data_IF_126118584363
#
_entry.id   IF_126118584363
#
_cell.length_a   1.000
_cell.length_b   1.000
_cell.length_c   1.000
_cell.angle_alpha   90.00
_cell.angle_beta   90.00
_cell.angle_gamma   90.00
#
_symmetry.space_group_name_H-M   'P 1'
#
loop_
_entity.id
_entity.type
_entity.pdbx_description
1 polymer ?
#
# COMPACT_ATOMS: atom_id res chain seq x y z
N UNK A 1 7.51 -31.45 -43.93
CA UNK A 1 7.56 -33.28 -43.52
C UNK A 1 6.07 -33.34 -42.98
N UNK A 2 4.86 -33.45 -43.42
CA UNK A 2 4.76 -35.11 -43.64
C UNK A 2 4.91 -35.87 -43.07
N UNK A 3 4.45 -36.74 -42.16
CA UNK A 3 2.42 -37.05 -42.45
C UNK A 3 2.11 -37.41 -41.34
N UNK A 4 0.94 -37.73 -41.02
CA UNK A 4 -0.59 -37.84 -41.75
C UNK A 4 -1.50 -37.77 -40.84
N UNK A 5 -3.16 -37.37 -41.16
CA UNK A 5 -4.14 -37.41 -41.38
C UNK A 5 -4.84 -38.79 -41.00
N UNK A 6 -6.25 -38.82 -40.72
CA UNK A 6 -7.21 -38.72 -41.28
C UNK A 6 -8.45 -38.41 -40.16
N UNK A 7 -9.75 -37.90 -40.87
CA UNK A 7 -10.69 -36.84 -40.41
C UNK A 7 -12.22 -38.21 -40.71
N UNK A 8 -13.14 -38.11 -39.95
CA UNK A 8 -14.39 -38.08 -39.75
C UNK A 8 -15.37 -38.67 -41.12
N UNK A 9 -16.31 -39.40 -40.73
CA UNK A 9 -17.27 -40.01 -41.50
C UNK A 9 -18.55 -40.36 -40.41
N UNK A 10 -19.76 -40.13 -40.60
CA UNK A 10 -20.82 -39.96 -40.37
C UNK A 10 -22.23 -41.36 -41.15
N UNK A 11 -22.82 -41.45 -40.81
CA UNK A 11 -23.99 -42.32 -41.58
C UNK A 11 -23.92 -43.24 -42.49
N UNK A 12 -25.22 -44.15 -42.77
CA UNK A 12 -26.47 -44.16 -42.61
C UNK A 12 -27.23 -45.71 -41.84
N UNK A 13 -28.96 -45.27 -41.42
CA UNK A 13 -29.68 -46.35 -41.41
C UNK A 13 -29.51 -47.54 -42.58
N UNK A 14 -30.61 -48.64 -41.50
CA UNK A 14 -31.70 -49.11 -42.12
C UNK A 14 -32.25 -50.11 -41.51
N UNK A 15 -33.67 -50.25 -41.15
CA UNK A 15 -34.58 -51.51 -40.98
C UNK A 15 -34.67 -52.24 -40.54
N UNK A 16 -35.56 -53.27 -39.52
CA UNK A 16 -36.78 -53.23 -40.04
C UNK A 16 -37.71 -53.76 -38.83
N UNK A 17 -39.14 -54.09 -38.88
CA UNK A 17 -39.79 -53.71 -38.06
C UNK A 17 -41.14 -54.45 -37.24
N UNK A 18 -41.17 -54.61 -36.32
CA UNK A 18 -42.65 -54.96 -35.71
C UNK A 18 -43.59 -54.19 -35.43
N UNK A 19 -44.96 -54.47 -36.31
CA UNK A 19 -45.67 -53.67 -36.03
C UNK A 19 -46.86 -54.87 -35.68
N UNK A 20 -48.13 -54.43 -34.27
CA UNK A 20 -49.27 -55.18 -34.27
C UNK A 20 -50.40 -54.41 -34.43
N UNK A 21 -50.99 -54.44 -35.51
CA UNK A 21 -51.92 -54.11 -35.64
C UNK A 21 -53.30 -53.68 -34.51
N UNK A 22 -53.95 -52.90 -34.90
CA UNK A 22 -55.77 -52.81 -33.73
C UNK A 22 -56.94 -53.50 -35.26
N UNK A 23 -57.81 -53.79 -34.52
CA UNK A 23 -58.86 -53.49 -36.06
C UNK A 23 -59.55 -55.50 -34.83
N UNK A 24 -60.32 -56.01 -34.93
CA UNK A 24 -61.68 -55.88 -35.25
C UNK A 24 -62.45 -56.20 -34.63
N UNK A 25 -63.89 -56.19 -33.27
CA UNK A 25 -65.29 -56.12 -33.95
C UNK A 25 -66.14 -56.84 -34.58
N UNK A 26 -66.88 -57.64 -34.22
CA UNK A 26 -67.91 -58.45 -34.25
C UNK A 26 -68.45 -58.92 -32.81
N UNK A 27 -69.70 -58.45 -32.21
CA UNK A 27 -70.71 -59.10 -32.49
C UNK A 27 -71.53 -59.70 -30.90
N UNK A 28 -72.34 -58.45 -30.33
CA UNK A 28 -72.94 -59.52 -29.05
C UNK A 28 -73.72 -60.38 -29.58
N UNK A 29 -74.11 -60.80 -28.70
CA UNK A 29 -75.22 -62.44 -28.69
C UNK A 29 -75.51 -62.69 -26.95
N UNK A 30 -76.79 -61.82 -26.90
CA UNK A 30 -77.14 -61.94 -25.75
C UNK A 30 -77.47 -63.01 -25.22
N UNK A 31 -77.17 -63.84 -24.02
CA UNK A 31 -78.23 -64.21 -23.38
C UNK A 31 -78.01 -63.94 -21.96
N UNK A 32 -79.05 -64.02 -21.04
CA UNK A 32 -78.71 -63.48 -19.80
C UNK A 32 -78.81 -64.82 -18.81
N UNK A 33 -77.25 -64.96 -18.80
CA UNK A 33 -77.52 -65.80 -17.13
C UNK A 33 -76.61 -65.72 -16.28
N UNK A 34 -76.91 -65.61 -15.00
CA UNK A 34 -75.85 -64.69 -14.15
C UNK A 34 -75.55 -66.38 -13.70
N UNK A 35 -73.73 -66.24 -13.78
CA UNK A 35 -73.30 -66.89 -13.12
C UNK A 35 -72.05 -67.57 -13.85
N UNK A 36 -70.88 -67.53 -14.23
CA UNK A 36 -69.46 -67.99 -13.54
C UNK A 36 -68.51 -67.78 -14.50
N UNK A 37 -67.31 -66.99 -13.54
CA UNK A 37 -66.40 -66.74 -14.65
C UNK A 37 -65.47 -65.78 -13.92
N UNK A 38 -65.06 -65.61 -12.89
CA UNK A 38 -63.75 -64.96 -12.55
C UNK A 38 -63.16 -65.60 -11.38
N UNK A 39 -61.77 -65.60 -10.94
CA UNK A 39 -60.86 -66.05 -10.14
C UNK A 39 -61.34 -67.06 -8.64
N UNK A 40 -61.14 -68.43 -8.54
CA UNK A 40 -61.29 -68.68 -7.35
C UNK A 40 -60.56 -68.65 -6.37
N UNK A 41 -61.32 -68.03 -5.53
CA UNK A 41 -60.95 -67.84 -4.05
C UNK A 41 -61.04 -69.01 -3.37
N UNK A 42 -59.54 -69.43 -2.97
CA UNK A 42 -59.56 -70.51 -2.05
C UNK A 42 -61.25 -70.30 -0.76
N UNK A 43 -61.82 -71.27 -0.62
CA UNK A 43 -62.92 -71.81 -0.09
C UNK A 43 -62.50 -70.63 1.44
N UNK A 44 -61.98 -70.96 2.11
CA UNK A 44 -61.52 -70.86 3.33
C UNK A 44 -60.59 -69.54 4.02
N UNK A 45 -60.71 -68.78 3.08
CA UNK A 45 -59.77 -67.27 3.56
C UNK A 45 -60.75 -66.28 4.70
N UNK A 46 -60.46 -66.24 5.85
CA UNK A 46 -61.43 -65.51 6.53
C UNK A 46 -62.15 -65.98 7.58
N UNK A 47 -61.76 -67.22 7.96
CA UNK A 47 -62.09 -68.00 9.38
C UNK A 47 -61.73 -68.48 10.48
N UNK A 48 -60.45 -67.08 10.46
CA UNK A 48 -59.90 -67.06 11.81
C UNK A 48 -58.53 -68.11 12.00
N UNK A 49 -58.10 -68.96 11.19
CA UNK A 49 -57.12 -70.11 11.18
C UNK A 49 -56.04 -70.00 9.67
N UNK A 50 -55.05 -69.69 10.19
CA UNK A 50 -54.40 -69.70 9.23
C UNK A 50 -53.87 -71.04 8.41
N UNK A 51 -54.22 -71.65 7.65
CA UNK A 51 -54.19 -73.08 6.63
C UNK A 51 -53.41 -72.80 5.64
N UNK A 52 -53.03 -74.05 5.19
CA UNK A 52 -52.16 -74.17 3.69
C UNK A 52 -52.31 -73.60 2.56
N UNK A 53 -51.91 -72.77 2.27
CA UNK A 53 -52.17 -71.41 1.34
C UNK A 53 -52.50 -70.32 1.60
N UNK A 54 -52.79 -70.39 2.81
CA UNK A 54 -52.73 -69.02 3.35
C UNK A 54 -51.28 -68.46 3.79
N UNK A 55 -51.05 -67.03 3.85
CA UNK A 55 -50.19 -66.48 5.06
C UNK A 55 -50.91 -65.61 6.32
N UNK A 56 -52.11 -65.10 5.97
CA UNK A 56 -52.59 -65.11 7.33
C UNK A 56 -53.76 -65.58 6.84
N UNK A 57 -54.96 -65.28 7.99
CA UNK A 57 -56.21 -65.02 8.40
C UNK A 57 -56.54 -64.50 9.88
N UNK A 58 -57.09 -63.04 9.50
CA UNK A 58 -57.20 -62.54 10.86
C UNK A 58 -58.60 -62.51 10.86
N UNK A 59 -59.86 -63.43 10.51
CA UNK A 59 -61.27 -63.84 10.08
C UNK A 59 -61.77 -62.67 9.55
N UNK A 60 -62.65 -62.29 10.27
CA UNK A 60 -63.50 -61.01 10.02
C UNK A 60 -62.75 -59.35 9.82
N UNK A 61 -61.67 -59.94 10.41
CA UNK A 61 -60.52 -58.88 10.35
C UNK A 61 -60.06 -58.39 8.77
N UNK A 62 -59.98 -59.65 8.20
CA UNK A 62 -59.33 -59.36 6.45
C UNK A 62 -59.92 -58.76 5.87
N UNK A 63 -59.83 -57.43 5.44
CA UNK A 63 -59.91 -56.88 4.53
C UNK A 63 -59.18 -55.75 3.42
N UNK A 64 -59.59 -55.27 2.23
CA UNK A 64 -58.93 -54.55 1.73
C UNK A 64 -57.71 -52.93 1.61
N UNK A 65 -57.59 -52.74 2.85
CA UNK A 65 -56.68 -52.11 4.05
C UNK A 65 -56.84 -52.77 5.16
N UNK A 66 -56.37 -54.04 5.60
CA UNK A 66 -55.95 -54.76 6.61
C UNK A 66 -54.48 -55.40 6.62
N UNK A 67 -53.74 -55.73 7.68
CA UNK A 67 -53.32 -56.32 7.73
C UNK A 67 -52.82 -57.85 6.87
N UNK A 68 -54.25 -58.01 6.71
CA UNK A 68 -54.21 -59.77 6.00
C UNK A 68 -55.18 -59.15 4.87
N UNK A 69 -55.54 -59.45 3.80
CA UNK A 69 -55.98 -59.38 3.00
C UNK A 69 -57.07 -60.33 2.31
N UNK A 70 -58.35 -59.59 1.84
CA UNK A 70 -59.42 -60.71 2.05
C UNK A 70 -59.44 -62.02 0.95
N UNK A 71 -58.17 -62.15 0.46
CA UNK A 71 -57.49 -63.10 -0.24
C UNK A 71 -56.43 -63.83 0.90
N UNK A 72 -56.34 -63.40 1.78
CA UNK A 72 -55.68 -64.39 2.93
C UNK A 72 -53.47 -64.29 2.98
N UNK A 73 -53.24 -63.03 2.05
CA UNK A 73 -52.11 -62.88 1.86
C UNK A 73 -51.62 -61.55 2.65
N UNK A 74 -50.67 -61.76 3.42
CA UNK A 74 -49.97 -60.32 4.21
C UNK A 74 -49.95 -59.35 3.15
N UNK A 75 -50.70 -58.01 4.11
CA UNK A 75 -50.09 -57.14 3.36
C UNK A 75 -48.36 -56.62 3.17
N UNK A 76 -48.47 -56.39 1.88
CA UNK A 76 -46.92 -55.87 1.38
C UNK A 76 -46.85 -54.57 0.73
N UNK A 77 -45.92 -54.29 1.48
CA UNK A 77 -45.37 -52.70 0.82
C UNK A 77 -45.16 -53.01 -1.00
N UNK A 78 -45.71 -51.83 -1.60
CA UNK A 78 -45.03 -52.01 -3.25
C UNK A 78 -46.26 -52.73 -3.45
N UNK A 79 -47.84 -52.91 -3.34
CA UNK A 79 -48.81 -54.11 -3.77
C UNK A 79 -49.75 -52.98 -4.51
N UNK A 80 -49.75 -52.07 -4.33
CA UNK A 80 -50.96 -50.93 -5.12
C UNK A 80 -51.96 -50.04 -3.54
N UNK A 81 -51.82 -50.54 -2.56
CA UNK A 81 -52.66 -50.40 -1.45
C UNK A 81 -52.38 -50.12 -0.34
N UNK A 82 -52.73 -48.94 0.24
CA UNK A 82 -52.35 -48.01 1.73
C UNK A 82 -53.17 -49.23 2.69
N UNK A 83 -52.61 -49.88 3.87
CA UNK A 83 -52.74 -50.58 4.42
C UNK A 83 -53.18 -49.40 6.03
N UNK A 84 -53.90 -48.87 6.02
CA UNK A 84 -54.11 -48.00 7.17
C UNK A 84 -53.41 -48.46 8.67
N UNK A 85 -52.33 -47.70 9.57
CA UNK A 85 -51.51 -47.90 10.50
C UNK A 85 -50.22 -48.90 9.86
N UNK A 86 -50.40 -49.18 9.38
CA UNK A 86 -49.11 -50.26 8.78
C UNK A 86 -48.10 -49.78 7.71
N UNK A 87 -48.59 -48.63 7.06
CA UNK A 87 -47.82 -48.32 5.49
C UNK A 87 -48.52 -46.69 5.71
N UNK A 88 -47.52 -45.69 5.45
CA UNK A 88 -47.58 -44.00 5.27
C UNK A 88 -48.12 -44.04 3.33
N UNK A 89 -47.69 -45.01 2.79
CA UNK A 89 -47.97 -44.31 1.09
C UNK A 89 -47.85 -45.90 1.15
N UNK A 90 -48.06 -46.33 -0.42
CA UNK A 90 -47.79 -47.48 -1.25
C UNK A 90 -48.44 -47.01 -2.74
N UNK A 91 -47.05 -47.28 -3.94
CA UNK A 91 -47.56 -46.94 -4.96
C UNK A 91 -47.37 -48.25 -6.21
N UNK A 92 -47.47 -49.49 -5.47
CA UNK A 92 -47.35 -50.45 -6.76
C UNK A 92 -46.07 -50.76 -7.03
N UNK A 93 -45.16 -50.57 -6.47
CA UNK A 93 -43.62 -50.95 -6.68
C UNK A 93 -42.39 -50.70 -5.67
N UNK A 94 -41.63 -51.14 -5.62
CA UNK A 94 -40.39 -51.18 -4.59
C UNK A 94 -39.22 -50.64 -4.15
N UNK A 95 -39.11 -49.48 -5.78
CA UNK A 95 -38.56 -48.35 -5.46
C UNK A 95 -38.34 -47.35 -4.55
N UNK A 96 -37.08 -46.55 -4.58
CA UNK A 96 -36.56 -45.96 -3.48
C UNK A 96 -36.48 -44.49 -4.46
N UNK A 97 -37.19 -44.45 -5.91
CA UNK A 97 -37.32 -42.87 -6.38
C UNK A 97 -37.74 -42.13 -6.66
N UNK A 98 -39.12 -42.97 -6.21
CA UNK A 98 -40.34 -41.80 -5.89
C UNK A 98 -41.25 -41.44 -4.74
N UNK A 99 -42.52 -40.97 -4.32
CA UNK A 99 -43.00 -40.58 -3.46
C UNK A 99 -42.99 -41.79 -1.88
N UNK A 100 -43.11 -43.05 -2.61
CA UNK A 100 -42.71 -44.31 -1.50
C UNK A 100 -41.81 -45.26 -1.22
N UNK A 101 -40.83 -44.93 -0.25
CA UNK A 101 -39.87 -46.04 -0.57
C UNK A 101 -40.03 -46.97 0.11
N UNK A 102 -39.00 -48.12 0.22
CA UNK A 102 -39.53 -49.20 0.32
C UNK A 102 -39.42 -49.50 2.13
N UNK A 103 -40.33 -50.11 2.41
CA UNK A 103 -40.64 -49.78 3.81
C UNK A 103 -41.85 -49.04 4.01
N UNK A 104 -42.83 -48.54 2.89
CA UNK A 104 -44.02 -47.78 2.94
C UNK A 104 -44.29 -46.48 3.95
N UNK A 105 -42.51 -45.56 3.72
CA UNK A 105 -42.86 -44.44 4.06
C UNK A 105 -42.59 -43.74 2.94
N UNK A 106 -42.95 -42.33 3.50
CA UNK A 106 -43.09 -41.10 2.50
C UNK A 106 -41.82 -41.09 2.41
N UNK A 107 -41.24 -40.77 1.12
CA UNK A 107 -39.93 -40.02 0.74
C UNK A 107 -39.77 -38.62 1.25
N UNK A 108 -38.33 -38.64 1.97
CA UNK A 108 -38.34 -37.38 2.99
C UNK A 108 -37.12 -37.18 2.48
N UNK A 109 -36.34 -35.61 2.25
CA UNK A 109 -34.76 -35.25 2.32
C UNK A 109 -33.88 -35.79 3.60
N UNK A 110 -32.85 -36.30 2.88
CA UNK A 110 -32.27 -36.72 4.53
C UNK A 110 -32.26 -37.98 5.20
N UNK A 111 -33.18 -38.74 4.11
CA UNK A 111 -33.50 -40.38 4.26
C UNK A 111 -32.62 -41.63 3.75
N UNK A 112 -31.33 -40.98 2.73
CA UNK A 112 -30.70 -41.49 2.26
C UNK A 112 -31.50 -42.27 0.75
N UNK A 113 -32.06 -41.71 0.16
CA UNK A 113 -32.71 -42.35 -1.04
C UNK A 113 -32.49 -40.65 -1.76
N UNK A 114 -32.08 -41.19 -3.33
CA UNK A 114 -31.89 -39.96 -3.90
C UNK A 114 -33.39 -40.20 -5.30
N UNK A 115 -34.34 -38.95 -4.67
CA UNK A 115 -35.78 -38.92 -5.11
C UNK A 115 -35.37 -38.44 -6.67
N UNK A 116 -35.42 -38.60 -7.73
CA UNK A 116 -34.93 -38.81 -8.84
C UNK A 116 -36.75 -37.37 -9.26
N UNK A 117 -35.73 -35.98 -9.87
CA UNK A 117 -36.80 -35.06 -10.47
C UNK A 117 -37.27 -34.19 -9.02
N UNK A 118 -37.24 -34.70 -7.78
CA UNK A 118 -37.98 -33.80 -6.77
C UNK A 118 -37.11 -33.20 -6.05
N UNK A 119 -35.39 -33.83 -5.38
CA UNK A 119 -34.25 -33.67 -4.94
C UNK A 119 -33.14 -33.86 -5.55
N UNK A 120 -31.98 -32.87 -5.70
CA UNK A 120 -30.74 -32.68 -6.84
C UNK A 120 -29.52 -33.44 -5.34
N UNK A 121 -29.73 -34.12 -4.29
CA UNK A 121 -28.89 -34.30 -3.57
C UNK A 121 -29.68 -35.51 -2.47
N UNK A 122 -29.16 -36.21 -1.64
CA UNK A 122 -29.18 -36.38 -0.63
C UNK A 122 -28.16 -37.57 0.07
N UNK A 123 -27.93 -37.03 1.16
CA UNK A 123 -26.56 -37.85 1.75
C UNK A 123 -26.68 -38.27 3.83
N UNK A 124 -28.28 -38.76 3.21
CA UNK A 124 -29.17 -39.53 4.63
C UNK A 124 -28.80 -39.09 5.80
N UNK A 125 -29.49 -37.87 6.34
CA UNK A 125 -29.00 -36.75 6.90
C UNK A 125 -29.76 -35.44 7.01
N UNK A 126 -29.72 -34.83 8.16
CA UNK A 126 -30.32 -33.38 8.20
C UNK A 126 -29.23 -31.82 8.37
N UNK A 127 -28.23 -32.43 8.22
CA UNK A 127 -27.21 -31.26 8.51
C UNK A 127 -27.18 -30.54 6.91
N UNK A 128 -26.27 -28.78 7.12
CA UNK A 128 -26.76 -28.47 6.04
C UNK A 128 -25.33 -27.87 5.84
N UNK A 129 -23.87 -29.19 6.60
CA UNK A 129 -23.18 -28.54 6.56
C UNK A 129 -22.10 -29.40 5.73
N UNK A 130 -22.65 -30.35 4.98
CA UNK A 130 -22.61 -32.00 4.21
C UNK A 130 -22.19 -32.05 3.25
N UNK A 131 -23.06 -31.01 2.43
CA UNK A 131 -23.07 -31.46 0.91
C UNK A 131 -23.95 -31.20 0.43
N UNK A 132 -25.14 -31.71 1.20
CA UNK A 132 -27.00 -31.67 1.23
C UNK A 132 -27.37 -31.01 2.14
N UNK A 133 -27.81 -29.90 1.20
CA UNK A 133 -28.90 -29.61 2.86
C UNK A 133 -30.23 -29.90 3.02
N UNK A 134 -30.56 -29.39 4.19
CA UNK A 134 -32.14 -30.15 4.26
C UNK A 134 -33.16 -30.03 3.34
N UNK A 135 -33.23 -29.12 2.61
CA UNK A 135 -33.96 -28.66 1.30
C UNK A 135 -33.76 -30.06 0.60
N UNK A 136 -32.80 -30.88 0.23
CA UNK A 136 -31.61 -31.28 -0.58
C UNK A 136 -31.52 -31.13 -1.90
N UNK A 137 -30.84 -29.40 -1.68
CA UNK A 137 -30.14 -28.93 -2.50
C UNK A 137 -28.93 -28.96 -2.42
N UNK A 138 -28.02 -29.24 -3.22
CA UNK A 138 -26.59 -29.20 -2.97
C UNK A 138 -25.86 -28.26 -2.02
N UNK A 139 -25.32 -28.13 -1.70
CA UNK A 139 -24.28 -27.00 -0.48
C UNK A 139 -23.84 -26.01 -1.85
N UNK A 140 -23.87 -24.63 -1.89
CA UNK A 140 -23.06 -23.89 -2.77
C UNK A 140 -22.43 -22.88 -1.98
N UNK A 141 -21.51 -22.81 -2.91
CA UNK A 141 -20.68 -21.47 -1.94
C UNK A 141 -21.81 -19.95 -2.74
N UNK A 142 -21.70 -19.21 -1.48
CA UNK A 142 -22.22 -18.03 -1.30
C UNK A 142 -23.99 -18.20 -0.89
N UNK A 143 -24.17 -19.45 -0.09
CA UNK A 143 -25.31 -19.73 0.76
C UNK A 143 -25.82 -19.29 1.90
N UNK A 144 -24.11 -18.89 2.42
CA UNK A 144 -24.26 -18.53 4.32
C UNK A 144 -23.98 -19.17 5.40
N UNK A 145 -23.35 -21.00 4.23
CA UNK A 145 -22.88 -22.07 5.12
C UNK A 145 -21.74 -22.84 4.69
N UNK A 146 -21.00 -22.91 5.51
CA UNK A 146 -19.52 -23.16 5.55
C UNK A 146 -19.88 -24.92 4.87
N UNK A 147 -19.55 -24.80 3.66
CA UNK A 147 -19.58 -26.83 3.56
C UNK A 147 -18.67 -27.16 3.46
N UNK A 148 -18.43 -28.73 3.38
CA UNK A 148 -17.15 -29.40 3.69
C UNK A 148 -16.28 -29.15 2.48
N UNK A 149 -14.92 -29.04 2.75
CA UNK A 149 -14.14 -28.19 1.59
C UNK A 149 -14.24 -26.75 0.85
N UNK A 150 -14.90 -25.74 1.57
CA UNK A 150 -14.69 -24.53 1.34
C UNK A 150 -13.79 -23.79 2.66
N UNK A 151 -13.39 -23.01 2.44
CA UNK A 151 -12.32 -22.39 2.94
C UNK A 151 -13.64 -20.86 4.23
N UNK A 152 -14.18 -20.57 3.26
CA UNK A 152 -15.17 -19.21 3.45
C UNK A 152 -16.45 -19.78 3.12
N UNK A 153 -17.22 -18.76 3.76
CA UNK A 153 -18.66 -18.59 2.97
C UNK A 153 -18.89 -17.22 3.58
N UNK A 154 -19.36 -16.56 2.74
CA UNK A 154 -20.04 -15.04 3.29
C UNK A 154 -21.48 -14.90 2.95
N UNK A 155 -21.94 -15.65 2.65
CA UNK A 155 -23.68 -15.41 1.94
C UNK A 155 -23.81 -14.71 0.43
N UNK A 156 -22.70 -14.40 0.26
CA UNK A 156 -22.92 -13.76 -1.02
C UNK A 156 -21.97 -13.80 -2.47
N UNK A 157 -22.51 -13.21 -3.58
CA UNK A 157 -21.80 -14.08 -5.01
C UNK A 157 -20.22 -12.58 -5.31
N UNK A 158 -20.41 -11.51 -4.77
CA UNK A 158 -18.83 -11.00 -4.73
C UNK A 158 -17.86 -11.66 -4.22
N UNK A 159 -16.96 -11.48 -5.44
CA UNK A 159 -15.66 -12.33 -5.23
C UNK A 159 -14.39 -11.28 -5.39
N UNK A 160 -14.94 -9.86 -4.87
CA UNK A 160 -13.69 -8.60 -4.87
C UNK A 160 -13.57 -8.69 -3.20
N UNK A 161 -14.50 -9.44 -1.98
CA UNK A 161 -13.91 -8.94 -0.93
C UNK A 161 -13.30 -10.42 -0.35
N UNK A 162 -13.48 -10.84 0.86
CA UNK A 162 -11.92 -11.67 1.90
C UNK A 162 -12.44 -13.43 1.51
N UNK A 163 -13.26 -14.10 0.57
CA UNK A 163 -14.54 -14.56 0.51
C UNK A 163 -14.39 -15.29 -1.23
N UNK A 164 -13.07 -14.78 -1.67
CA UNK A 164 -13.70 -15.00 -3.69
C UNK A 164 -13.96 -16.59 -3.85
N UNK A 165 -14.76 -16.86 -4.27
CA UNK A 165 -15.14 -18.07 -4.88
C UNK A 165 -14.88 -19.76 -3.53
N UNK A 166 -15.43 -18.74 -2.30
CA UNK A 166 -15.39 -20.35 -1.08
C UNK A 166 -13.30 -20.46 -0.81
N UNK A 167 -12.82 -19.61 -1.20
CA UNK A 167 -11.39 -19.43 -0.69
C UNK A 167 -10.86 -18.61 -0.03
N UNK A 168 -10.25 -18.53 1.00
CA UNK A 168 -9.71 -16.84 1.33
C UNK A 168 -8.77 -16.30 0.22
N UNK A 169 -9.19 -14.91 0.10
CA UNK A 169 -8.68 -13.53 -0.25
C UNK A 169 -7.24 -13.90 -0.02
N UNK A 170 -6.22 -13.92 -0.82
CA UNK A 170 -4.49 -13.95 -0.67
C UNK A 170 -3.78 -13.16 -1.45
N UNK A 171 -2.84 -12.34 -1.36
CA UNK A 171 -1.97 -11.37 -1.62
C UNK A 171 -1.03 -12.64 -2.91
N UNK A 172 -1.21 -12.20 -4.56
CA UNK A 172 -0.62 -12.44 -5.44
C UNK A 172 -1.31 -13.23 -6.07
N UNK A 173 -2.54 -13.63 -6.22
CA UNK A 173 -3.38 -14.37 -6.82
C UNK A 173 -3.89 -13.61 -8.07
N UNK A 174 -3.31 -12.46 -8.25
CA UNK A 174 -4.00 -11.58 -9.50
C UNK A 174 -4.85 -10.52 -9.16
N UNK A 175 -5.99 -10.17 -8.14
CA UNK A 175 -7.00 -9.76 -7.83
C UNK A 175 -6.62 -8.58 -6.80
N UNK A 176 -7.37 -7.41 -6.95
CA UNK A 176 -6.93 -7.05 -5.61
C UNK A 176 -8.69 -6.85 -5.04
N UNK A 177 -8.34 -7.45 -3.84
CA UNK A 177 -9.95 -7.56 -2.99
C UNK A 177 -9.74 -6.47 -1.92
N UNK A 178 -10.99 -5.63 -1.87
CA UNK A 178 -11.37 -4.22 -1.17
C UNK A 178 -11.41 -4.36 0.19
N UNK A 179 -10.71 -4.12 0.84
CA UNK A 179 -10.75 -3.93 2.29
C UNK A 179 -9.88 -4.85 3.23
N UNK A 180 -9.15 -6.47 2.06
CA UNK A 180 -8.36 -6.89 2.62
C UNK A 180 -6.48 -6.98 1.90
N UNK A 181 -6.26 -6.19 1.08
CA UNK A 181 -5.26 -5.85 0.53
C UNK A 181 -5.03 -4.19 -0.53
N UNK A 182 -3.42 -3.61 -0.30
CA UNK A 182 -4.00 -2.32 -1.11
C UNK A 182 -3.43 -2.59 -2.60
N UNK A 183 -2.42 -3.80 -2.93
CA UNK A 183 -2.20 -3.74 -4.00
C UNK A 183 -1.99 -5.35 -4.23
N UNK A 184 -1.94 -5.78 -5.41
CA UNK A 184 -1.96 -7.44 -6.25
C UNK A 184 -0.97 -7.17 -6.93
N UNK A 185 0.19 -7.75 -7.63
CA UNK A 185 0.63 -8.18 -8.72
C UNK A 185 0.73 -9.13 -9.40
N UNK A 186 0.00 -10.36 -8.85
CA UNK A 186 -0.16 -11.60 -9.68
C UNK A 186 0.98 -12.69 -9.02
N UNK A 187 1.97 -12.17 -8.14
CA UNK A 187 3.05 -12.93 -7.45
C UNK A 187 3.08 -12.77 -6.22
N UNK A 188 4.62 -13.56 -5.73
CA UNK A 188 5.06 -13.60 -4.15
C UNK A 188 6.14 -12.74 -4.46
N UNK A 189 7.26 -12.54 -4.75
CA UNK A 189 7.85 -11.24 -5.02
C UNK A 189 7.90 -10.11 -4.00
N UNK A 190 8.53 -9.52 -3.01
CA UNK A 190 8.45 -8.73 -2.50
C UNK A 190 9.03 -7.08 -2.52
N UNK A 191 9.99 -7.48 -4.15
CA UNK A 191 10.95 -6.41 -4.26
C UNK A 191 10.45 -5.82 -5.71
N UNK A 192 8.94 -5.90 -5.74
CA UNK A 192 8.31 -5.05 -7.39
C UNK A 192 7.32 -3.90 -6.65
N UNK A 193 6.32 -3.98 -7.36
CA UNK A 193 5.11 -2.81 -6.75
C UNK A 193 4.05 -2.83 -5.72
N UNK A 194 4.50 -4.63 -5.65
CA UNK A 194 3.58 -5.04 -4.13
C UNK A 194 4.02 -6.09 -3.12
N UNK A 195 4.28 -5.79 -1.60
CA UNK A 195 4.83 -6.37 -0.71
C UNK A 195 4.13 -7.63 -0.75
N UNK A 196 4.71 -8.87 -0.73
CA UNK A 196 4.01 -10.06 -0.14
C UNK A 196 4.85 -10.31 1.25
N UNK A 197 3.98 -11.26 2.40
CA UNK A 197 2.49 -11.48 2.23
C UNK A 197 1.62 -10.18 2.08
N UNK A 198 1.57 -8.99 2.77
CA UNK A 198 0.84 -8.09 3.39
C UNK A 198 -0.02 -7.31 2.31
N UNK A 199 0.80 -7.42 0.92
CA UNK A 199 -0.25 -6.88 -0.24
C UNK A 199 -0.05 -4.93 0.27
N UNK A 200 1.13 -4.52 0.56
CA UNK A 200 0.96 -3.05 0.37
C UNK A 200 1.98 -2.34 -0.52
N UNK A 201 1.59 -1.27 -0.77
CA UNK A 201 2.19 -0.59 -1.63
C UNK A 201 3.81 -0.68 -1.50
N UNK A 202 4.69 -0.68 -2.24
CA UNK A 202 6.39 -0.37 -2.32
C UNK A 202 5.86 0.74 -1.61
N UNK A 203 6.94 1.32 -0.84
CA UNK A 203 7.32 2.56 -0.22
C UNK A 203 8.82 3.40 -0.51
N UNK A 204 9.00 4.72 -0.80
CA UNK A 204 10.31 4.74 -0.89
C UNK A 204 10.83 5.42 0.57
N UNK A 205 11.76 4.93 0.79
CA UNK A 205 12.62 5.53 2.00
C UNK A 205 12.39 4.50 3.03
N UNK A 206 12.28 3.10 2.50
CA UNK A 206 11.80 1.86 3.56
C UNK A 206 12.97 1.20 3.36
N UNK A 207 14.32 1.07 2.07
CA UNK A 207 15.69 0.87 2.69
C UNK A 207 15.61 -0.57 1.65
N UNK A 208 14.61 -0.47 1.27
CA UNK A 208 14.88 -1.74 -0.24
C UNK A 208 14.51 -0.84 -1.90
N UNK A 209 15.26 -1.30 -2.43
CA UNK A 209 15.04 -1.08 -3.46
C UNK A 209 14.14 -1.66 -5.04
N UNK A 210 13.15 -1.42 -4.96
CA UNK A 210 11.91 -1.76 -5.90
C UNK A 210 12.09 -1.70 -7.30
N UNK A 211 12.38 -3.06 -8.07
CA UNK A 211 12.50 -2.84 -9.54
C UNK A 211 11.45 -2.43 -10.04
N UNK A 212 11.57 -1.38 -10.79
CA UNK A 212 11.19 -0.64 -12.17
C UNK A 212 9.97 0.42 -11.43
N UNK A 213 9.79 0.33 -10.28
CA UNK A 213 8.97 1.33 -9.18
C UNK A 213 9.75 2.19 -9.05
N UNK A 214 10.65 2.14 -8.49
CA UNK A 214 11.35 3.43 -8.41
C UNK A 214 13.48 3.55 -8.84
N UNK A 215 13.76 4.80 -8.65
CA UNK A 215 15.50 4.69 -9.39
C UNK A 215 16.17 4.29 -8.21
N UNK A 216 15.70 4.88 -7.04
CA UNK A 216 16.83 4.65 -5.81
C UNK A 216 15.77 4.78 -4.51
N UNK A 217 16.79 4.17 -3.63
CA UNK A 217 16.16 4.31 -2.12
C UNK A 217 17.25 4.51 -0.73
N UNK A 218 17.30 5.75 -0.24
CA UNK A 218 18.01 5.81 0.51
C UNK A 218 17.54 5.61 1.82
N UNK A 219 16.37 4.38 2.73
CA UNK A 219 16.46 3.81 3.88
C UNK A 219 15.58 5.15 4.71
N UNK A 220 14.79 6.74 4.08
CA UNK A 220 14.42 7.29 4.95
C UNK A 220 13.49 8.53 4.19
N UNK A 221 12.33 9.01 4.49
CA UNK A 221 11.36 10.08 4.60
C UNK A 221 12.05 11.58 4.14
N UNK A 222 13.50 12.30 3.62
CA UNK A 222 14.14 13.09 3.75
C UNK A 222 13.94 13.53 1.93
N UNK A 223 14.33 14.74 2.01
CA UNK A 223 13.91 15.15 0.21
C UNK A 223 15.59 16.01 -0.15
N UNK A 224 16.55 15.62 0.74
CA UNK A 224 18.01 16.55 0.63
C UNK A 224 19.25 15.99 0.74
N UNK A 225 18.67 14.63 0.80
CA UNK A 225 20.11 13.85 0.36
C UNK A 225 19.76 12.52 -0.94
N UNK A 226 20.50 11.72 -0.83
CA UNK A 226 20.44 10.93 -2.16
C UNK A 226 19.06 9.98 -2.62
N UNK A 227 18.36 10.57 -2.20
CA UNK A 227 16.78 10.16 -2.52
C UNK A 227 15.85 11.48 -2.19
N UNK A 228 15.32 11.57 -3.42
CA UNK A 228 14.45 12.58 -2.92
C UNK A 228 12.87 11.60 -3.30
N UNK A 229 11.85 12.03 -2.33
CA UNK A 229 10.37 11.83 -1.94
C UNK A 229 9.79 10.85 -3.14
N UNK A 230 10.13 11.49 -4.29
CA UNK A 230 9.79 10.97 -5.68
C UNK A 230 10.46 9.90 -6.25
N UNK A 231 11.33 9.03 -5.32
CA UNK A 231 12.10 8.19 -5.33
C UNK A 231 12.84 8.08 -7.02
N UNK A 232 13.61 9.36 -7.00
CA UNK A 232 14.30 9.73 -8.10
C UNK A 232 15.82 9.85 -7.60
N UNK A 233 16.78 9.91 -8.26
CA UNK A 233 18.37 10.12 -7.82
C UNK A 233 18.23 11.56 -8.21
N UNK A 234 18.66 11.89 -6.83
CA UNK A 234 19.12 13.20 -6.55
C UNK A 234 20.11 13.89 -7.28
N UNK A 235 20.13 15.11 -7.86
CA UNK A 235 21.08 15.65 -9.18
C UNK A 235 21.49 16.97 -8.98
N UNK A 236 22.43 17.56 -9.24
CA UNK A 236 22.69 19.11 -8.92
C UNK A 236 21.87 19.81 -10.25
N UNK A 237 21.54 20.84 -9.35
CA UNK A 237 20.86 21.59 -10.03
C UNK A 237 19.27 21.51 -10.45
N UNK A 238 18.84 20.93 -9.36
CA UNK A 238 17.38 20.66 -9.44
C UNK A 238 16.68 21.47 -8.22
N UNK A 239 17.35 22.44 -7.70
CA UNK A 239 17.19 23.53 -7.20
C UNK A 239 16.93 23.32 -5.66
N UNK A 240 17.27 22.33 -5.06
CA UNK A 240 17.78 21.77 -3.48
C UNK A 240 19.40 20.89 -3.36
N UNK A 241 19.93 21.93 -2.98
CA UNK A 241 20.95 21.51 -2.00
C UNK A 241 21.20 20.48 -1.59
N UNK A 242 21.74 19.11 -1.98
CA UNK A 242 21.42 17.40 -1.80
C UNK A 242 22.74 17.15 -0.32
N UNK A 243 22.44 16.62 0.74
CA UNK A 243 23.22 16.94 1.24
C UNK A 243 23.96 15.43 1.25
N UNK A 244 25.51 15.87 1.12
CA UNK A 244 26.31 14.60 0.95
C UNK A 244 26.21 14.15 -0.40
N UNK A 245 25.56 14.52 -1.21
CA UNK A 245 25.70 14.43 -2.83
C UNK A 245 25.73 15.76 -3.61
N UNK A 246 26.10 16.80 -3.16
CA UNK A 246 26.62 18.13 -3.60
C UNK A 246 27.14 19.23 -2.47
N UNK A 247 27.64 20.11 -2.99
CA UNK A 247 28.41 20.83 -1.85
C UNK A 247 27.19 22.20 -2.16
N UNK A 248 26.97 22.37 -3.22
CA UNK A 248 25.90 23.43 -3.59
C UNK A 248 25.00 23.23 -4.58
N UNK A 249 23.78 23.73 -5.35
CA UNK A 249 23.29 23.60 -6.27
C UNK A 249 23.36 24.81 -6.98
N UNK A 250 23.71 24.59 -8.20
CA UNK A 250 23.46 25.28 -9.28
C UNK A 250 22.85 26.37 -10.04
N UNK A 251 21.15 25.17 -10.08
CA UNK A 251 20.17 26.00 -10.37
C UNK A 251 20.26 26.69 -11.92
N UNK A 252 21.56 26.72 -12.11
CA UNK A 252 21.61 27.04 -14.04
C UNK A 252 22.90 26.37 -14.38
N UNK A 253 23.12 26.96 -16.02
CA UNK A 253 24.28 26.53 -16.73
C UNK A 253 25.45 27.55 -16.61
N UNK A 254 25.66 27.77 -15.41
CA UNK A 254 27.04 28.99 -15.98
C UNK A 254 27.74 28.86 -14.93
N UNK A 255 29.17 28.13 -15.69
CA UNK A 255 30.18 27.57 -14.80
C UNK A 255 31.15 27.69 -13.94
N UNK A 256 30.74 29.72 -14.40
CA UNK A 256 32.22 30.58 -13.72
C UNK A 256 30.85 31.47 -12.41
N UNK A 257 29.81 30.53 -12.16
CA UNK A 257 29.45 30.90 -10.81
C UNK A 257 29.75 30.15 -9.38
N UNK A 258 29.20 30.78 -8.35
CA UNK A 258 29.33 30.05 -7.14
C UNK A 258 28.81 28.54 -7.12
N UNK A 259 28.44 28.16 -7.54
CA UNK A 259 28.24 26.58 -7.96
C UNK A 259 28.86 26.33 -9.21
N UNK A 260 29.60 25.37 -9.25
CA UNK A 260 29.89 24.54 -10.81
C UNK A 260 28.63 23.41 -11.44
N UNK A 261 29.07 23.32 -12.72
CA UNK A 261 27.48 22.64 -13.15
C UNK A 261 27.76 21.15 -12.17
N UNK A 262 29.07 21.15 -11.69
CA UNK A 262 29.53 19.61 -11.03
C UNK A 262 29.21 19.98 -9.13
N UNK A 263 28.24 20.88 -9.39
CA UNK A 263 28.25 21.34 -7.74
C UNK A 263 29.44 21.18 -7.11
N UNK A 264 30.24 21.69 -7.31
CA UNK A 264 31.99 22.11 -6.60
C UNK A 264 31.56 23.51 -6.29
N UNK A 265 31.93 23.93 -5.06
CA UNK A 265 31.98 25.20 -4.57
C UNK A 265 33.33 25.85 -4.95
N UNK A 266 33.14 27.40 -5.87
CA UNK A 266 34.31 27.75 -6.01
C UNK A 266 34.79 29.34 -4.76
N UNK A 267 33.60 29.08 -3.56
CA UNK A 267 33.83 30.26 -2.96
C UNK A 267 35.17 29.97 -2.01
N UNK A 268 35.73 30.63 -1.90
CA UNK A 268 37.31 31.12 -1.17
C UNK A 268 36.60 31.47 0.39
N UNK A 269 36.33 29.82 1.11
CA UNK A 269 36.08 30.22 2.85
C UNK A 269 37.27 29.38 3.43
N UNK A 270 37.98 30.54 4.22
CA UNK A 270 39.02 30.17 4.97
C UNK A 270 38.83 30.33 6.73
N UNK A 271 39.38 29.80 7.06
CA UNK A 271 38.90 29.71 8.70
C UNK A 271 40.50 30.67 9.70
N UNK A 272 39.74 31.68 9.69
CA UNK A 272 40.61 32.37 10.73
C UNK A 272 40.95 34.34 9.96
N UNK A 273 41.68 35.27 10.18
CA UNK A 273 41.70 36.16 10.27
C UNK A 273 42.93 35.98 9.33
N UNK A 274 42.88 36.47 7.66
CA UNK A 274 43.99 37.05 6.80
C UNK A 274 44.64 38.05 6.57
N UNK A 275 45.80 37.93 5.95
CA UNK A 275 46.49 39.21 5.85
C UNK A 275 46.88 38.75 4.41
N UNK A 276 47.26 40.23 3.75
CA UNK A 276 47.80 40.22 2.49
C UNK A 276 47.54 39.29 1.50
N UNK A 277 45.59 39.52 1.03
CA UNK A 277 45.04 39.04 0.18
C UNK A 277 44.65 39.56 -1.05
N UNK A 278 44.86 39.17 -2.44
CA UNK A 278 44.21 40.41 -3.74
C UNK A 278 42.95 40.15 -3.43
N UNK A 279 41.66 40.86 -3.90
CA UNK A 279 40.50 40.02 -4.16
C UNK A 279 40.41 39.74 -5.26
N UNK A 280 41.21 39.30 -6.56
CA UNK A 280 41.13 38.49 -7.23
C UNK A 280 41.01 37.04 -6.85
N UNK A 281 42.02 36.75 -6.19
CA UNK A 281 42.05 35.59 -5.15
C UNK A 281 40.64 34.86 -3.93
N UNK A 282 39.38 36.04 -3.91
CA UNK A 282 38.31 36.07 -3.24
C UNK A 282 37.79 35.23 -4.07
N UNK A 283 37.72 34.25 -4.60
CA UNK A 283 36.43 33.68 -5.22
C UNK A 283 35.20 33.86 -4.58
N UNK A 284 33.83 34.16 -5.37
CA UNK A 284 32.87 33.59 -5.04
C UNK A 284 32.34 35.19 -4.18
N UNK A 285 33.30 36.17 -3.66
CA UNK A 285 32.74 37.19 -3.33
C UNK A 285 32.45 38.09 -3.72
N UNK A 286 31.34 38.72 -4.01
CA UNK A 286 30.79 40.29 -3.85
C UNK A 286 31.12 41.54 -3.24
N UNK A 287 31.85 42.59 -3.61
CA UNK A 287 31.86 43.73 -3.14
C UNK A 287 30.77 44.79 -2.76
N UNK A 288 29.47 44.45 -1.60
CA UNK A 288 28.52 45.19 -1.66
C UNK A 288 28.76 45.99 -0.70
N UNK A 289 29.48 46.68 -0.30
CA UNK A 289 30.10 47.85 0.48
C UNK A 289 31.38 48.43 0.98
N UNK A 290 31.74 49.46 0.43
CA UNK A 290 33.07 50.57 0.56
C UNK A 290 33.09 51.80 1.19
N UNK A 291 33.32 52.19 2.15
CA UNK A 291 33.45 53.20 2.78
C UNK A 291 35.04 53.48 3.71
N UNK A 292 35.44 54.79 3.43
CA UNK A 292 36.63 55.70 4.29
C UNK A 292 36.32 55.25 5.73
N UNK A 293 37.50 55.27 6.19
CA UNK A 293 37.73 54.88 7.53
C UNK A 293 38.08 56.61 8.00
N UNK A 294 37.96 57.92 7.78
CA UNK A 294 37.71 58.74 8.12
C UNK A 294 36.48 59.98 7.74
N UNK A 295 35.48 58.54 7.54
CA UNK A 295 34.02 59.12 7.52
C UNK A 295 33.12 58.49 7.86
N UNK A 296 31.92 59.35 8.69
CA UNK A 296 30.92 58.73 9.23
C UNK A 296 29.73 58.19 8.19
N UNK A 297 29.23 56.79 8.10
CA UNK A 297 28.07 56.30 7.33
C UNK A 297 26.93 56.06 7.81
N UNK A 298 26.03 57.08 7.80
CA UNK A 298 24.65 56.62 8.51
C UNK A 298 23.35 55.20 8.32
N UNK A 299 22.97 54.59 8.71
CA UNK A 299 21.98 53.12 8.87
C UNK A 299 23.03 51.69 8.53
N UNK A 300 23.63 51.37 9.12
CA UNK A 300 24.54 50.08 9.31
C UNK A 300 23.64 48.95 8.87
N UNK A 301 22.82 48.71 9.84
CA UNK A 301 21.81 47.68 9.62
C UNK A 301 20.38 47.98 8.84
N UNK A 302 20.07 48.53 8.24
CA UNK A 302 19.07 48.71 7.38
C UNK A 302 19.32 48.79 6.02
N UNK A 303 20.39 50.15 5.47
CA UNK A 303 21.11 50.59 4.52
C UNK A 303 22.21 49.11 3.82
N UNK A 304 23.26 49.31 4.81
CA UNK A 304 24.20 48.76 4.41
C UNK A 304 24.11 47.42 4.76
N UNK A 305 24.01 46.50 5.90
CA UNK A 305 23.67 45.57 6.25
C UNK A 305 22.53 44.76 5.75
N UNK A 306 21.75 45.92 5.68
CA UNK A 306 20.34 45.06 5.17
C UNK A 306 19.84 45.41 3.99
N UNK A 307 20.03 45.89 2.93
CA UNK A 307 19.70 46.35 1.59
C UNK A 307 20.76 45.89 0.73
N UNK A 308 22.41 46.32 0.96
CA UNK A 308 23.27 46.42 0.49
C UNK A 308 24.32 44.92 0.42
N UNK A 309 24.59 44.42 1.57
CA UNK A 309 25.32 43.38 1.47
C UNK A 309 24.23 42.09 2.32
N UNK A 310 23.30 41.54 1.72
CA UNK A 310 22.60 40.82 2.58
C UNK A 310 22.98 39.35 2.03
N UNK A 311 23.88 39.03 1.60
CA UNK A 311 24.18 37.21 1.61
C UNK A 311 24.16 36.58 2.88
N UNK A 312 24.14 35.39 2.92
CA UNK A 312 24.09 34.62 3.68
C UNK A 312 25.57 34.41 4.54
N UNK A 313 26.56 35.19 4.18
CA UNK A 313 28.21 34.93 4.43
C UNK A 313 28.56 36.84 4.70
N UNK A 314 29.38 36.94 5.10
CA UNK A 314 29.67 38.15 5.35
C UNK A 314 31.32 38.20 5.29
N UNK A 315 31.98 38.71 4.36
CA UNK A 315 33.43 38.79 4.47
C UNK A 315 33.69 41.21 4.72
N UNK A 316 34.56 40.70 6.19
CA UNK A 316 35.04 42.38 6.94
C UNK A 316 36.42 42.46 6.75
N UNK A 317 36.57 43.52 6.15
CA UNK A 317 37.93 43.82 5.42
C UNK A 317 38.60 44.83 5.60
N UNK A 318 39.61 45.63 5.09
CA UNK A 318 40.47 46.52 4.89
C UNK A 318 41.41 46.37 4.26
N UNK A 319 41.71 47.81 4.01
CA UNK A 319 42.92 48.03 3.05
C UNK A 319 43.00 49.30 2.23
N UNK A 320 44.36 50.12 1.69
CA UNK A 320 44.46 51.33 1.65
C UNK A 320 43.35 51.56 0.13
N UNK A 321 43.32 52.67 -0.14
CA UNK A 321 42.70 53.22 -0.98
C UNK A 321 43.27 52.89 -2.36
N UNK A 322 42.51 52.49 -3.11
CA UNK A 322 43.16 52.12 -4.94
C UNK A 322 43.90 50.88 -4.56
N UNK A 323 43.73 50.16 -3.62
CA UNK A 323 44.61 48.98 -3.49
C UNK A 323 43.36 47.52 -3.93
N UNK A 324 43.75 46.94 -4.76
CA UNK A 324 43.26 45.22 -4.25
C UNK A 324 43.46 44.53 -3.72
N UNK A 325 44.61 44.51 -3.04
CA UNK A 325 44.71 44.14 -1.98
C UNK A 325 44.92 44.35 -0.53
N UNK A 326 44.02 43.21 0.02
CA UNK A 326 43.61 43.71 1.68
C UNK A 326 44.69 43.63 2.11
N UNK A 327 44.95 44.39 3.21
CA UNK A 327 45.68 44.08 4.56
C UNK A 327 45.44 43.42 5.35
N UNK A 328 44.39 43.29 6.20
CA UNK A 328 43.66 42.25 6.81
C UNK A 328 42.10 41.95 6.40
N UNK A 329 41.43 41.01 6.34
CA UNK A 329 40.22 40.64 6.49
C UNK A 329 39.89 38.83 7.57
N UNK A 330 38.28 38.92 6.90
CA UNK A 330 38.03 37.76 8.50
C UNK A 330 36.64 37.49 7.39
N UNK A 331 36.12 36.18 7.19
CA UNK A 331 34.88 35.54 6.97
C UNK A 331 34.33 34.80 7.35
N UNK A 332 33.19 35.02 7.81
CA UNK A 332 31.89 33.79 8.45
C UNK A 332 30.56 33.94 7.85
N UNK A 333 29.95 32.88 8.34
CA UNK A 333 28.47 32.98 8.22
C UNK A 333 27.98 34.63 8.88
N UNK A 334 26.85 34.88 8.14
CA UNK A 334 26.11 36.28 8.76
C UNK A 334 25.88 36.36 10.00
N UNK A 335 25.40 35.43 10.62
CA UNK A 335 24.73 34.89 11.56
C UNK A 335 25.77 35.19 12.56
N UNK A 336 26.92 34.64 12.80
CA UNK A 336 28.10 34.89 13.30
C UNK A 336 28.99 36.52 13.51
N UNK A 337 29.09 36.43 12.26
CA UNK A 337 29.51 37.96 11.87
C UNK A 337 28.64 39.00 12.58
N UNK A 338 27.55 38.74 12.47
CA UNK A 338 26.71 40.29 13.25
C UNK A 338 26.03 39.54 14.23
N UNK A 339 26.71 38.36 15.27
CA UNK A 339 26.17 38.23 16.82
C UNK A 339 26.61 39.36 17.71
N UNK A 340 25.48 39.87 18.57
CA UNK A 340 25.42 40.53 19.23
C UNK A 340 26.30 40.86 20.56
N UNK A 341 27.17 41.17 21.06
CA UNK A 341 28.35 40.90 22.01
C UNK A 341 27.82 42.28 22.73
N UNK A 342 26.86 42.77 22.49
CA UNK A 342 27.01 44.19 23.44
C UNK A 342 28.17 45.50 23.30
N UNK A 343 28.30 45.93 24.41
CA UNK A 343 29.68 46.53 24.72
C UNK A 343 30.87 46.28 25.65
N UNK A 344 30.71 45.28 26.31
CA UNK A 344 31.69 44.21 27.07
C UNK A 344 33.29 43.96 25.98
N UNK A 345 34.03 43.15 26.64
CA UNK A 345 35.37 42.71 26.24
C UNK A 345 34.70 40.93 25.86
N UNK A 346 33.29 41.26 25.33
CA UNK A 346 33.08 39.50 24.96
C UNK A 346 33.01 39.35 23.10
N UNK A 347 33.48 38.31 22.80
CA UNK A 347 33.70 38.05 21.33
C UNK A 347 32.59 37.07 21.31
N UNK A 348 32.24 36.49 19.68
CA UNK A 348 31.38 35.20 19.52
C UNK A 348 32.68 34.32 18.51
N UNK A 349 33.33 33.01 19.01
CA UNK A 349 33.99 32.94 18.31
C UNK A 349 33.48 31.79 17.14
N UNK A 350 33.68 31.95 15.82
CA UNK A 350 33.05 30.93 14.53
C UNK A 350 34.39 31.16 13.72
N UNK A 351 34.41 30.14 12.78
CA UNK A 351 34.96 30.06 11.26
C UNK A 351 36.82 30.52 12.14
N UNK A 352 37.04 29.89 13.20
CA UNK A 352 38.38 30.71 13.55
C UNK A 352 38.73 32.45 14.05
N UNK A 353 37.83 32.83 14.35
CA UNK A 353 37.82 34.18 14.50
C UNK A 353 36.72 34.73 15.75
N UNK A 354 37.63 35.61 16.17
CA UNK A 354 36.26 36.17 17.48
C UNK A 354 36.29 37.33 17.24
N UNK A 355 34.78 37.24 16.76
CA UNK A 355 33.82 38.01 16.04
C UNK A 355 33.14 39.33 17.32
N UNK A 356 32.96 40.48 17.12
CA UNK A 356 32.08 41.54 18.03
C UNK A 356 31.65 42.19 17.00
N UNK A 357 29.99 42.24 17.65
CA UNK A 357 29.19 43.39 16.58
C UNK A 357 28.45 44.02 17.70
N UNK A 358 28.35 45.38 17.65
CA UNK A 358 26.80 46.23 18.83
C UNK A 358 26.88 47.55 17.30
N UNK A 359 25.47 47.68 16.95
CA UNK A 359 24.99 48.63 16.18
C UNK A 359 25.67 49.94 16.73
N UNK A 360 25.76 50.15 18.09
CA UNK A 360 25.61 51.35 18.88
C UNK A 360 26.81 51.56 19.44
N UNK A 361 28.06 50.31 19.15
CA UNK A 361 29.49 50.68 20.17
C UNK A 361 30.91 50.47 19.35
N UNK A 362 30.74 49.38 18.48
CA UNK A 362 32.27 48.70 17.77
C UNK A 362 31.53 47.07 17.37
N UNK A 363 31.85 47.36 15.66
CA UNK A 363 31.98 46.15 15.10
C UNK A 363 33.68 45.56 14.60
N UNK A 364 33.58 44.43 14.54
CA UNK A 364 35.32 43.34 14.12
C UNK A 364 35.58 42.40 14.59
N UNK A 365 36.89 42.29 14.54
CA UNK A 365 37.12 40.67 14.80
C UNK A 365 38.55 40.59 15.78
N UNK A 366 39.12 39.63 15.76
CA UNK A 366 40.46 39.29 16.47
C UNK A 366 40.56 37.92 16.38
N UNK A 367 42.01 37.37 15.79
CA UNK A 367 42.08 36.22 15.95
C UNK A 367 41.67 35.25 17.27
N UNK A 368 41.26 34.14 16.84
CA UNK A 368 40.66 33.03 18.08
C UNK A 368 41.37 33.01 19.38
N UNK A 369 40.62 33.41 20.50
CA UNK A 369 41.13 33.09 22.06
C UNK A 369 42.25 34.45 22.44
N UNK A 370 42.03 35.33 21.58
CA UNK A 370 43.56 36.26 21.86
C UNK A 370 42.61 37.01 23.14
N UNK A 371 41.18 37.37 23.02
CA UNK A 371 40.59 38.23 23.75
C UNK A 371 40.87 39.61 23.05
N UNK A 372 39.46 40.47 23.66
CA UNK A 372 39.34 42.15 22.99
C UNK A 372 39.64 43.14 24.30
N UNK A 373 39.94 43.72 24.21
CA UNK A 373 39.92 45.34 24.94
C UNK A 373 38.80 46.26 24.25
N UNK A 374 37.91 46.28 24.22
CA UNK A 374 36.93 47.14 24.00
C UNK A 374 36.36 48.57 24.98
N UNK A 375 37.18 49.56 24.55
CA UNK A 375 36.85 50.89 25.22
C UNK A 375 36.34 51.79 23.96
N UNK A 376 35.20 51.94 23.43
CA UNK A 376 34.66 52.11 22.30
C UNK A 376 35.11 51.42 20.98
N UNK A 377 36.39 51.11 20.87
CA UNK A 377 36.98 49.95 20.21
C UNK A 377 38.13 49.41 20.26
N UNK A 378 38.16 47.81 20.00
CA UNK A 378 39.41 47.30 20.63
C UNK A 378 40.78 47.45 20.28
N UNK A 379 41.40 47.76 21.94
CA UNK A 379 42.60 48.17 22.32
C UNK A 379 43.94 47.63 22.27
N UNK A 380 43.20 45.93 22.39
CA UNK A 380 44.52 45.03 22.67
C UNK A 380 45.42 45.36 21.79
N UNK A 381 46.83 44.20 21.98
CA UNK A 381 47.82 44.55 21.28
C UNK A 381 48.49 42.55 21.26
N UNK A 382 47.48 41.77 21.72
CA UNK A 382 47.76 40.38 21.54
C UNK A 382 47.96 40.45 20.35
N UNK A 383 48.59 39.26 19.05
CA UNK A 383 48.03 39.05 17.45
C UNK A 383 48.03 40.60 16.84
N UNK A 384 48.59 41.80 16.92
CA UNK A 384 48.53 43.10 16.69
C UNK A 384 48.03 42.81 15.08
N UNK A 385 48.43 42.44 14.29
CA UNK A 385 48.60 42.26 12.98
C UNK A 385 46.68 41.46 12.56
N UNK A 386 45.98 40.67 13.32
CA UNK A 386 44.77 39.83 12.99
C UNK A 386 43.67 40.21 13.48
N UNK A 387 43.42 41.77 13.99
CA UNK A 387 42.72 42.80 14.64
C UNK A 387 41.86 43.39 14.10
N UNK A 388 41.12 43.85 13.80
CA UNK A 388 40.03 45.05 13.23
C UNK A 388 39.06 45.40 13.52
N UNK A 389 38.93 47.05 13.79
CA UNK A 389 38.08 47.65 14.62
C UNK A 389 37.25 48.91 14.40
N UNK A 390 36.01 48.67 13.82
CA UNK A 390 35.03 49.87 13.45
C UNK A 390 34.07 50.26 14.87
N UNK A 391 34.49 51.50 14.67
CA UNK A 391 33.43 52.30 15.92
C UNK A 391 32.36 52.11 15.32
N UNK A 392 31.45 51.88 16.03
CA UNK A 392 29.62 52.05 15.91
C UNK A 392 28.92 52.86 16.66
N UNK A 393 28.03 53.45 16.07
CA UNK A 393 27.20 54.61 17.22
C UNK A 393 25.85 54.70 16.42
N UNK A 394 24.43 54.93 17.47
CA UNK A 394 23.28 55.06 17.01
C UNK A 394 23.30 54.53 15.94
N UNK A 395 23.31 53.89 15.07
CA UNK A 395 23.08 52.65 14.02
C UNK A 395 23.52 53.14 12.74
N UNK A 396 25.01 53.88 13.04
CA UNK A 396 25.84 54.43 12.04
C UNK A 396 27.55 53.64 12.24
N UNK A 397 28.12 53.73 11.23
CA UNK A 397 29.59 53.18 11.16
C UNK A 397 30.31 54.94 11.03
N UNK A 398 30.69 54.99 12.44
CA UNK A 398 31.46 55.95 12.83
C UNK A 398 32.84 56.51 11.97
N UNK A 399 33.96 57.07 12.79
CA UNK A 399 35.45 56.91 12.33
C UNK A 399 35.87 56.16 12.93
N UNK A 400 36.31 55.26 11.86
CA UNK A 400 37.68 53.83 11.98
C UNK A 400 38.09 53.58 12.61
N UNK A 401 39.08 52.92 13.86
CA UNK A 401 39.83 53.03 14.33
C UNK A 401 41.36 52.27 13.69
N UNK A 402 40.99 50.86 13.79
CA UNK A 402 42.19 50.16 13.20
C UNK A 402 42.19 48.60 11.98
N UNK A 403 43.01 48.37 11.29
CA UNK A 403 43.00 47.60 10.78
C UNK A 403 44.27 46.94 10.49
N UNK A 404 44.31 45.77 11.62
CA UNK A 404 45.92 44.92 12.11
C UNK A 404 46.80 45.73 12.89
N UNK A 405 47.95 45.75 12.43
CA UNK A 405 48.92 46.75 12.58
C UNK A 405 48.35 48.45 12.72
N UNK A 406 47.76 48.71 12.00
CA UNK A 406 47.69 50.32 11.13
C UNK A 406 46.20 50.52 12.11
N UNK A 407 46.28 51.82 12.81
CA UNK A 407 45.44 52.55 12.96
C UNK A 407 44.87 54.04 12.36
N UNK A 408 44.19 53.71 11.04
CA UNK A 408 43.72 54.71 10.31
C UNK A 408 42.36 55.54 10.48
N UNK A 409 42.81 56.26 11.05
CA UNK A 409 42.08 58.17 11.18
C UNK A 409 41.47 58.89 10.02
N UNK A 410 41.57 58.46 8.78
CA UNK A 410 42.03 59.30 7.73
C UNK A 410 41.23 58.56 6.50
N UNK A 411 41.12 59.02 5.13
CA UNK A 411 40.70 58.86 4.08
C UNK A 411 41.99 58.00 3.30
N UNK A 412 42.22 57.71 3.50
CA UNK A 412 43.98 56.87 2.78
C UNK A 412 43.57 55.44 2.74
N UNK A 413 42.38 54.99 3.88
CA UNK A 413 42.03 53.88 4.18
C UNK A 413 39.93 53.48 3.65
N UNK A 414 40.25 51.99 3.33
CA UNK A 414 39.10 52.02 3.54
C UNK A 414 38.46 50.58 4.27
N UNK A 415 37.32 50.78 4.46
CA UNK A 415 36.82 49.68 4.73
C UNK A 415 35.76 49.03 3.97
N UNK A 416 35.81 47.65 3.78
CA UNK A 416 35.22 46.59 2.44
C UNK A 416 34.28 45.65 3.61
N UNK A 417 33.03 45.53 3.10
CA UNK A 417 32.05 44.32 3.53
C UNK A 417 31.71 43.49 2.18
N UNK A 418 31.81 42.65 2.02
CA UNK A 418 31.63 41.50 0.71
C UNK A 418 30.62 40.47 1.47
N UNK A 419 29.83 39.95 -0.10
CA UNK A 419 28.64 39.48 0.83
C UNK A 419 28.94 38.07 -0.47
N UNK A 420 28.66 36.73 0.42
CA UNK A 420 28.11 35.66 -0.96
C UNK A 420 26.62 35.12 0.22
N UNK A 421 26.83 33.89 -0.89
CA UNK A 421 25.65 33.10 -0.22
C UNK A 421 25.77 31.52 0.28
#
# INVERSE_FOLDING_TARGET
MLAGATSVGCTPEESSPFTMTKGDGTEGDGDGDPGDGDGDANPNCGDGVVQVGEECDLGSQNGESSQCTPTCHIAACGDGYVYQGFEECDDGNATNADDCVTGCKLATCGDGFLHAGVEACDDGNLDNADGCTTMCLPGTCSDGILQEGEQCDDGNVDTSDDCPACQFAFCGDGYVQNGVEACDDGNLDSNDGCTSPLCEHAQCGDGILYEGVEECDDGNDVNGDACTLACTVAFCGDGVKQAGVEECDDGNDVDDDYCTNDCTSLLYFVEGPQTNVDEADLGGWEECWTGFYGTTYPNLTGTILGQQCTGSKLLVGCRPVNSTVFTLLAMGDREDVLFETGQGNVTHDANGVSWYYNGSWSMGFADLGTGVQRNSCDTGNVSPTLRMCWHTGNNQITTGYRCGSQFPFNNQWERVIMHAD
#
